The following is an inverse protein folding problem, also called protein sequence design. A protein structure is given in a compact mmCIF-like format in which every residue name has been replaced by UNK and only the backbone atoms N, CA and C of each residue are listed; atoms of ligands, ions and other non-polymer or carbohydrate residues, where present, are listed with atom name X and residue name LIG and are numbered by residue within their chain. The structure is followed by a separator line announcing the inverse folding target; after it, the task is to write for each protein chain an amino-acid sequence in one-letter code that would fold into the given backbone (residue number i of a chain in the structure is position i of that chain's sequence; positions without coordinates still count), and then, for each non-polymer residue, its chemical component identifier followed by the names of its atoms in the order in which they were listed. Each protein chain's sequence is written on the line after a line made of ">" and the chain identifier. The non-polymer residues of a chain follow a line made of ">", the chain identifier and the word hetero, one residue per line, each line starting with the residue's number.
data_IF_902724959429
#
_entry.id   IF_902724959429
#
_cell.length_a   1.000
_cell.length_b   1.000
_cell.length_c   1.000
_cell.angle_alpha   90.00
_cell.angle_beta   90.00
_cell.angle_gamma   90.00
#
_symmetry.space_group_name_H-M   'P 1'
#
loop_
_entity.id
_entity.type
_entity.pdbx_description
1 polymer ?
#
# COMPACT_ATOMS: atom_id res chain seq x y z
N UNK A 1 10.20 14.89 -21.29
CA UNK A 1 9.78 16.13 -20.61
C UNK A 1 8.72 15.24 -19.71
N UNK A 2 9.43 15.87 -18.57
CA UNK A 2 8.77 15.40 -17.16
C UNK A 2 7.20 16.14 -16.75
N UNK A 3 6.16 15.70 -17.37
CA UNK A 3 4.86 16.22 -16.97
C UNK A 3 4.89 16.74 -15.15
N UNK A 4 4.13 17.87 -14.81
CA UNK A 4 4.22 18.28 -13.31
C UNK A 4 3.57 16.59 -12.74
N UNK A 5 4.09 16.21 -11.66
CA UNK A 5 3.53 15.08 -11.01
C UNK A 5 1.63 15.34 -10.52
N UNK A 6 0.90 14.64 -11.39
CA UNK A 6 -0.29 14.79 -10.81
C UNK A 6 -0.94 13.59 -9.32
N UNK A 7 -1.08 14.83 -8.46
CA UNK A 7 -1.60 13.76 -7.06
C UNK A 7 -2.53 14.99 -6.36
N UNK A 8 -3.45 14.20 -6.52
CA UNK A 8 -5.28 15.07 -6.06
C UNK A 8 -5.33 14.15 -4.88
N UNK A 9 -7.00 14.72 -3.84
CA UNK A 9 -7.29 14.03 -2.63
C UNK A 9 -8.41 14.11 -2.97
N UNK A 10 -9.66 13.47 -2.31
CA UNK A 10 -10.64 13.19 -2.09
C UNK A 10 -10.94 13.19 -0.96
N UNK A 11 -11.26 14.16 0.07
CA UNK A 11 -11.32 14.05 1.46
C UNK A 11 -12.39 13.41 2.11
N UNK A 12 -11.85 12.94 3.24
CA UNK A 12 -12.77 11.90 3.89
C UNK A 12 -14.24 11.89 3.91
N UNK A 13 -15.04 13.32 3.85
CA UNK A 13 -16.35 13.55 3.88
C UNK A 13 -16.96 13.19 2.37
N UNK A 14 -16.36 13.08 1.43
CA UNK A 14 -17.01 12.66 0.56
C UNK A 14 -16.64 11.02 -0.16
N UNK A 15 -17.80 10.83 -0.86
CA UNK A 15 -18.30 9.63 -1.17
C UNK A 15 -17.18 9.10 -1.74
N UNK A 16 -15.85 8.47 -1.42
CA UNK A 16 -14.74 8.37 -2.56
C UNK A 16 -14.59 7.56 -3.84
N UNK A 17 -15.72 6.16 -3.74
CA UNK A 17 -15.92 5.74 -5.40
C UNK A 17 -16.35 6.98 -6.43
N UNK A 18 -17.94 7.20 -5.53
CA UNK A 18 -18.69 8.42 -6.37
C UNK A 18 -17.93 9.36 -6.90
N UNK A 19 -17.22 10.02 -6.10
CA UNK A 19 -16.33 11.02 -6.25
C UNK A 19 -15.38 10.90 -7.04
N UNK A 20 -14.74 9.68 -7.43
CA UNK A 20 -13.81 9.31 -8.24
C UNK A 20 -14.45 9.08 -9.94
N UNK A 21 -15.11 8.55 -9.49
CA UNK A 21 -16.08 8.63 -11.21
C UNK A 21 -16.74 9.46 -11.89
N UNK A 22 -17.34 10.34 -10.96
CA UNK A 22 -17.88 11.58 -11.46
C UNK A 22 -16.55 12.95 -12.02
N UNK A 23 -15.78 12.42 -10.66
CA UNK A 23 -14.35 13.54 -11.29
C UNK A 23 -13.88 13.49 -12.54
N UNK A 24 -14.03 11.69 -13.06
CA UNK A 24 -13.43 11.10 -14.66
C UNK A 24 -14.05 11.50 -15.52
N UNK A 25 -15.23 11.66 -15.35
CA UNK A 25 -16.32 11.77 -16.40
C UNK A 25 -16.80 13.19 -16.23
N UNK A 26 -15.87 14.23 -15.58
CA UNK A 26 -15.93 15.60 -15.77
C UNK A 26 -15.19 16.21 -16.35
N UNK A 27 -13.53 15.49 -16.15
CA UNK A 27 -12.27 16.01 -16.65
C UNK A 27 -11.65 16.37 -15.42
N UNK A 28 -12.10 15.98 -14.19
CA UNK A 28 -11.08 17.19 -13.14
C UNK A 28 -10.10 16.18 -12.58
N UNK A 29 -10.21 15.17 -13.46
CA UNK A 29 -8.76 14.12 -12.56
C UNK A 29 -7.23 13.89 -14.00
N UNK A 30 -8.15 14.73 -15.17
CA UNK A 30 -6.82 14.84 -16.49
C UNK A 30 -7.43 15.65 -17.12
N UNK A 31 -6.38 16.52 -17.82
CA UNK A 31 -6.32 18.00 -18.33
C UNK A 31 -6.79 17.10 -19.74
N UNK A 32 -7.59 17.77 -20.13
CA UNK A 32 -7.71 17.52 -21.76
C UNK A 32 -8.71 16.31 -22.05
N UNK A 33 -9.17 15.57 -20.83
CA UNK A 33 -9.75 14.54 -20.59
C UNK A 33 -11.13 14.51 -20.42
N UNK A 34 -12.34 14.64 -21.34
CA UNK A 34 -13.66 14.50 -20.54
C UNK A 34 -14.64 13.27 -20.83
N UNK A 35 -15.55 12.76 -20.43
CA UNK A 35 -17.08 12.00 -21.12
C UNK A 35 -17.82 12.78 -21.84
N UNK A 36 -17.57 13.12 -23.25
CA UNK A 36 -18.44 13.93 -23.99
C UNK A 36 -19.94 12.90 -24.32
N UNK A 37 -20.09 11.15 -24.12
CA UNK A 37 -21.20 10.78 -24.63
C UNK A 37 -20.84 9.85 -25.84
N UNK A 38 -19.50 9.88 -26.07
CA UNK A 38 -19.07 9.23 -27.12
C UNK A 38 -18.98 7.50 -26.30
N UNK A 39 -19.23 6.47 -27.10
CA UNK A 39 -19.73 5.63 -26.22
C UNK A 39 -17.99 4.67 -25.99
N UNK A 40 -16.99 5.23 -26.93
CA UNK A 40 -15.71 4.55 -26.38
C UNK A 40 -14.82 5.69 -25.92
N UNK A 41 -15.34 6.35 -25.28
CA UNK A 41 -14.22 8.10 -24.64
C UNK A 41 -13.24 6.99 -23.64
N UNK A 42 -13.64 6.11 -22.60
CA UNK A 42 -13.55 5.56 -21.44
C UNK A 42 -12.88 4.47 -21.55
N UNK A 43 -12.91 3.79 -22.90
CA UNK A 43 -11.92 2.43 -23.33
C UNK A 43 -10.93 2.61 -22.91
N UNK A 44 -10.17 3.46 -23.10
CA UNK A 44 -8.79 3.33 -23.43
C UNK A 44 -7.69 4.23 -21.62
N UNK A 45 -9.29 4.07 -20.87
CA UNK A 45 -8.91 4.42 -19.19
C UNK A 45 -8.13 3.12 -18.64
N UNK A 46 -7.26 3.40 -17.95
CA UNK A 46 -7.38 2.45 -16.79
C UNK A 46 -7.61 3.06 -15.61
N UNK A 47 -7.44 2.47 -14.20
CA UNK A 47 -8.00 3.35 -13.02
C UNK A 47 -7.43 1.71 -11.74
N UNK A 48 -5.91 1.63 -11.21
CA UNK A 48 -5.31 1.02 -10.30
C UNK A 48 -6.25 1.33 -8.80
N UNK A 49 -6.93 0.49 -8.27
CA UNK A 49 -7.72 0.43 -7.01
C UNK A 49 -6.82 -0.63 -6.30
N UNK A 50 -7.22 -0.63 -4.82
CA UNK A 50 -6.43 -1.04 -3.66
C UNK A 50 -6.98 -2.07 -3.35
N UNK A 51 -8.46 -3.06 -3.99
CA UNK A 51 -8.95 -4.47 -3.73
C UNK A 51 -9.70 -4.62 -4.87
N UNK A 52 -10.10 -5.86 -4.79
CA UNK A 52 -11.42 -6.42 -6.03
C UNK A 52 -12.88 -6.22 -5.47
N UNK A 53 -12.67 -5.83 -4.01
CA UNK A 53 -13.81 -5.05 -3.51
C UNK A 53 -14.21 -3.63 -4.37
N UNK A 54 -13.16 -2.60 -4.12
CA UNK A 54 -12.91 -1.45 -4.44
C UNK A 54 -13.29 -1.80 -5.85
N UNK A 55 -12.54 -2.58 -6.29
CA UNK A 55 -12.97 -2.44 -8.59
C UNK A 55 -14.10 -2.92 -8.90
N UNK A 56 -14.60 -3.79 -8.29
CA UNK A 56 -16.27 -3.93 -8.65
C UNK A 56 -17.19 -2.86 -8.11
N UNK A 57 -17.10 -2.38 -7.03
CA UNK A 57 -17.70 -1.10 -6.44
C UNK A 57 -18.11 0.25 -7.30
N UNK A 58 -16.57 0.39 -7.96
CA UNK A 58 -16.11 1.52 -8.83
C UNK A 58 -17.10 0.93 -10.15
N UNK A 59 -16.72 0.05 -10.77
CA UNK A 59 -17.46 -0.36 -11.86
C UNK A 59 -18.80 -0.05 -11.49
N UNK A 60 -19.65 -0.54 -10.50
CA UNK A 60 -21.25 -0.42 -10.08
C UNK A 60 -21.06 1.20 -10.22
N UNK A 61 -20.60 1.90 -9.35
CA UNK A 61 -20.38 3.31 -9.80
C UNK A 61 -20.71 3.99 -11.25
N UNK A 62 -19.82 3.74 -11.90
CA UNK A 62 -19.89 4.18 -12.97
C UNK A 62 -20.86 3.82 -14.18
N UNK A 63 -22.00 2.79 -13.79
CA UNK A 63 -23.34 2.11 -14.03
C UNK A 63 -24.19 3.24 -13.43
N UNK A 64 -24.41 3.56 -12.30
CA UNK A 64 -25.70 3.93 -11.80
C UNK A 64 -25.20 5.56 -12.41
N UNK A 65 -24.39 6.14 -12.63
CA UNK A 65 -23.86 7.28 -13.00
C UNK A 65 -24.35 7.65 -14.69
N UNK A 66 -23.83 6.51 -15.59
CA UNK A 66 -24.07 6.56 -17.16
C UNK A 66 -25.90 6.11 -16.88
N UNK A 67 -26.51 5.95 -15.92
CA UNK A 67 -27.50 5.41 -16.63
C UNK A 67 -28.70 6.76 -16.05
N UNK A 68 -27.83 7.89 -15.37
CA UNK A 68 -28.57 8.91 -14.98
C UNK A 68 -28.24 9.83 -15.31
N UNK A 69 -27.07 9.99 -15.83
CA UNK A 69 -26.11 11.30 -16.83
C UNK A 69 -27.24 12.00 -18.14
N UNK A 70 -27.90 12.80 -18.17
CA UNK A 70 -28.18 14.03 -19.00
C UNK A 70 -29.66 13.47 -19.50
N UNK A 71 -30.00 12.88 -18.95
CA UNK A 71 -31.60 12.53 -18.65
C UNK A 71 -32.03 11.53 -20.18
N UNK A 72 -30.82 10.54 -20.02
CA UNK A 72 -31.18 9.38 -20.69
C UNK A 72 -29.95 8.07 -20.48
N UNK A 73 -29.96 6.84 -20.48
CA UNK A 73 -28.73 6.07 -20.74
C UNK A 73 -28.51 6.01 -21.75
N UNK A 74 -26.97 6.46 -21.11
CA UNK A 74 -25.67 6.54 -21.98
C UNK A 74 -25.69 5.11 -21.80
N UNK A 75 -24.80 4.78 -23.44
CA UNK A 75 -23.92 3.73 -23.05
C UNK A 75 -22.43 3.75 -23.62
N UNK A 76 -21.69 3.59 -22.80
CA UNK A 76 -20.13 3.43 -22.83
C UNK A 76 -19.47 2.19 -22.25
N UNK A 77 -18.40 2.09 -23.03
CA UNK A 77 -17.35 0.83 -22.63
C UNK A 77 -16.47 1.70 -21.34
N UNK A 78 -16.66 0.76 -20.34
CA UNK A 78 -16.14 1.16 -19.14
C UNK A 78 -14.75 1.16 -19.22
N UNK A 79 -14.07 2.02 -18.08
CA UNK A 79 -12.49 2.03 -18.11
C UNK A 79 -12.20 0.69 -17.71
N UNK A 80 -10.51 0.22 -18.05
CA UNK A 80 -9.98 -0.70 -17.41
C UNK A 80 -10.13 -0.72 -15.43
N UNK A 81 -10.59 -1.59 -14.79
CA UNK A 81 -10.33 -1.17 -13.32
C UNK A 81 -9.37 -2.51 -12.75
N UNK A 82 -8.46 -2.28 -12.35
CA UNK A 82 -7.58 -3.45 -11.98
C UNK A 82 -6.78 -3.30 -10.14
N UNK A 83 -7.73 -4.50 -9.66
CA UNK A 83 -6.70 -4.41 -8.33
C UNK A 83 -5.26 -4.15 -7.94
N UNK A 84 -4.59 -3.67 -7.53
CA UNK A 84 -3.01 -3.14 -6.58
C UNK A 84 -2.84 -4.44 -6.08
N UNK A 85 -3.57 -5.35 -5.51
CA UNK A 85 -3.01 -6.09 -4.39
C UNK A 85 -2.83 -7.83 -5.11
N UNK A 86 -3.72 -7.98 -6.57
CA UNK A 86 -3.69 -9.13 -7.50
C UNK A 86 -2.74 -8.62 -8.63
N UNK A 87 -1.89 -8.34 -9.25
CA UNK A 87 -1.42 -8.57 -10.76
C UNK A 87 -2.17 -10.22 -10.93
N UNK A 88 -2.74 -10.35 -11.52
CA UNK A 88 -2.98 -11.78 -12.10
C UNK A 88 -2.55 -11.87 -12.79
N UNK A 89 -1.26 -13.04 -12.96
CA UNK A 89 -0.57 -13.45 -13.58
C UNK A 89 -1.56 -14.11 -15.42
N UNK A 90 -2.48 -14.31 -14.99
CA UNK A 90 -3.69 -14.33 -16.18
C UNK A 90 -3.97 -13.31 -17.01
N UNK A 91 -3.78 -11.93 -16.45
CA UNK A 91 -3.78 -10.40 -17.10
C UNK A 91 -2.56 -9.64 -17.65
N UNK A 92 -1.28 -10.80 -16.96
CA UNK A 92 -0.22 -10.71 -17.76
C UNK A 92 0.38 -11.21 -19.03
N UNK A 93 -0.50 -12.49 -18.42
CA UNK A 93 -0.44 -13.28 -20.19
C UNK A 93 -1.08 -13.10 -21.31
N UNK A 94 -2.41 -12.16 -21.32
CA UNK A 94 -3.29 -11.79 -22.53
C UNK A 94 -2.48 -10.73 -22.97
N UNK A 95 -1.73 -9.82 -22.48
CA UNK A 95 -0.92 -8.44 -22.95
C UNK A 95 0.21 -9.02 -23.51
N UNK A 96 -0.35 -9.43 -24.73
CA UNK A 96 1.09 -10.02 -26.42
C UNK A 96 2.34 -8.73 -26.26
N UNK A 97 2.86 -7.31 -26.00
CA UNK A 97 3.60 -6.42 -25.62
C UNK A 97 3.83 -6.37 -24.53
N UNK A 98 3.06 -7.11 -23.29
CA UNK A 98 4.21 -6.93 -22.13
C UNK A 98 5.88 -7.21 -22.02
N UNK A 99 6.56 -6.36 -22.01
CA UNK A 99 8.07 -7.18 -22.41
C UNK A 99 8.18 -8.23 -21.81
N UNK A 100 9.80 -8.74 -22.50
CA UNK A 100 10.20 -9.87 -22.77
C UNK A 100 9.50 -10.81 -21.35
N UNK A 101 8.64 -12.08 -21.32
CA UNK A 101 8.51 -13.10 -20.24
C UNK A 101 10.15 -12.78 -19.75
N UNK A 102 9.94 -12.33 -18.36
CA UNK A 102 10.81 -12.37 -17.20
C UNK A 102 10.58 -13.31 -16.75
N UNK A 103 11.49 -14.16 -16.55
CA UNK A 103 11.84 -15.61 -15.87
C UNK A 103 11.52 -15.26 -14.26
N UNK A 104 10.06 -15.33 -14.12
CA UNK A 104 10.14 -14.77 -12.22
C UNK A 104 9.41 -16.19 -12.16
N UNK A 105 9.98 -17.03 -11.74
CA UNK A 105 10.02 -18.29 -10.97
C UNK A 105 8.06 -17.99 -10.30
N UNK A 106 7.26 -18.97 -10.47
CA UNK A 106 6.20 -18.90 -9.92
C UNK A 106 5.91 -18.80 -8.52
N UNK A 107 5.46 -18.40 -7.80
CA UNK A 107 5.32 -18.11 -6.43
C UNK A 107 5.27 -19.84 -5.65
N UNK A 108 5.74 -20.38 -4.79
CA UNK A 108 5.61 -21.39 -4.43
C UNK A 108 3.85 -21.82 -3.37
N UNK A 109 3.12 -22.54 -3.37
CA UNK A 109 1.84 -22.55 -3.01
C UNK A 109 2.24 -23.18 -1.55
N UNK A 110 0.95 -22.23 -0.96
CA UNK A 110 0.32 -21.96 0.66
C UNK A 110 1.39 -23.25 1.25
N UNK A 111 0.69 -24.37 1.03
CA UNK A 111 0.54 -25.82 1.82
C UNK A 111 1.92 -26.15 1.49
N UNK A 112 2.56 -26.34 0.16
CA UNK A 112 3.84 -26.56 0.00
C UNK A 112 5.35 -25.69 0.48
N UNK A 113 4.82 -24.33 1.21
CA UNK A 113 5.76 -23.86 1.50
C UNK A 113 5.67 -24.29 2.72
N UNK A 114 5.02 -24.77 3.71
CA UNK A 114 4.60 -24.55 5.10
C UNK A 114 5.55 -26.49 5.18
N UNK A 115 5.24 -26.84 4.39
CA UNK A 115 5.31 -28.69 4.25
C UNK A 115 7.05 -28.40 3.94
N UNK A 116 7.40 -27.55 3.18
CA UNK A 116 8.82 -27.66 3.35
C UNK A 116 9.60 -26.96 4.32
N UNK A 117 9.23 -26.03 4.87
CA UNK A 117 9.72 -25.12 6.03
C UNK A 117 9.66 -25.97 7.38
N UNK A 118 8.49 -27.09 7.89
CA UNK A 118 8.32 -27.73 8.78
C UNK A 118 9.82 -28.29 9.48
N UNK A 119 9.98 -29.05 8.22
CA UNK A 119 11.08 -30.34 8.08
C UNK A 119 12.28 -29.43 8.97
N UNK A 120 12.87 -28.03 7.72
CA UNK A 120 13.71 -27.28 8.46
C UNK A 120 13.69 -26.98 9.25
N UNK A 121 12.54 -26.80 10.38
CA UNK A 121 12.48 -26.16 11.78
C UNK A 121 12.42 -26.77 12.66
N UNK A 122 12.41 -28.43 12.57
CA UNK A 122 12.50 -29.52 13.12
C UNK A 122 14.14 -30.14 13.12
N UNK A 123 14.64 -29.86 12.16
CA UNK A 123 15.99 -30.15 12.02
C UNK A 123 16.53 -28.73 12.65
N UNK A 124 16.50 -27.48 12.82
CA UNK A 124 17.42 -26.59 13.78
C UNK A 124 17.23 -26.94 14.71
N UNK A 125 15.70 -27.19 15.30
CA UNK A 125 15.55 -27.63 16.91
C UNK A 125 16.81 -28.56 17.34
N UNK A 126 16.34 -29.99 16.40
CA UNK A 126 17.71 -31.08 16.50
C UNK A 126 19.09 -30.64 17.12
N UNK A 127 19.43 -29.59 16.27
CA UNK A 127 20.64 -29.08 15.71
C UNK A 127 21.19 -28.06 17.39
N UNK A 128 20.27 -28.17 18.30
CA UNK A 128 20.54 -27.26 19.05
C UNK A 128 21.20 -27.79 19.99
N UNK A 129 22.79 -27.19 20.85
CA UNK A 129 23.14 -27.61 22.07
C UNK A 129 22.21 -28.02 23.33
N UNK A 130 22.48 -28.91 23.91
CA UNK A 130 21.74 -29.30 25.23
C UNK A 130 21.61 -28.40 25.76
N UNK A 131 22.71 -27.41 26.58
CA UNK A 131 22.59 -26.36 27.36
C UNK A 131 21.49 -24.86 26.80
N UNK A 132 21.62 -25.40 25.36
CA UNK A 132 20.69 -24.11 24.86
C UNK A 132 19.21 -24.50 24.81
N UNK A 133 19.01 -26.05 24.69
CA UNK A 133 17.79 -26.90 24.35
C UNK A 133 17.30 -26.91 26.25
N UNK A 134 17.94 -27.31 26.89
CA UNK A 134 17.34 -27.19 28.53
C UNK A 134 17.17 -25.84 29.32
N UNK A 135 17.81 -24.64 28.42
CA UNK A 135 17.26 -23.54 29.20
C UNK A 135 15.58 -23.11 28.20
N UNK A 136 15.23 -23.78 27.17
CA UNK A 136 13.85 -23.17 26.27
C UNK A 136 12.63 -24.15 27.37
N UNK A 137 13.22 -25.33 27.89
CA UNK A 137 12.18 -25.96 28.27
C UNK A 137 11.73 -25.31 29.46
N UNK A 138 12.29 -24.02 30.63
CA UNK A 138 11.82 -23.23 31.75
C UNK A 138 10.95 -22.00 31.15
N UNK A 139 11.58 -21.55 29.75
CA UNK A 139 10.51 -20.39 29.74
C UNK A 139 9.84 -20.15 28.19
N UNK A 140 10.11 -21.23 27.49
CA UNK A 140 9.53 -21.06 26.11
C UNK A 140 8.61 -22.62 25.86
N UNK A 141 7.48 -22.47 25.04
CA UNK A 141 7.33 -23.95 24.29
C UNK A 141 7.65 -24.37 22.92
N UNK A 142 8.61 -25.00 23.00
CA UNK A 142 9.76 -25.65 21.77
C UNK A 142 8.34 -26.40 21.23
N UNK A 143 8.59 -26.32 19.87
CA UNK A 143 8.08 -27.51 19.25
C UNK A 143 8.01 -28.76 19.33
N UNK A 144 7.08 -29.32 20.07
CA UNK A 144 7.39 -30.73 20.79
C UNK A 144 6.68 -31.92 19.73
N UNK A 145 5.69 -31.55 18.62
CA UNK A 145 5.41 -31.94 17.59
C UNK A 145 5.42 -31.58 16.40
N UNK A 146 4.89 -32.80 15.44
CA UNK A 146 4.87 -32.32 13.77
C UNK A 146 4.00 -31.06 13.65
N UNK A 147 2.58 -31.10 14.70
CA UNK A 147 1.89 -29.94 14.51
C UNK A 147 2.55 -28.70 15.21
N UNK A 148 3.10 -28.61 16.08
CA UNK A 148 4.23 -27.34 15.99
C UNK A 148 4.92 -27.00 15.75
N UNK A 149 5.77 -27.55 14.99
CA UNK A 149 6.20 -27.02 14.00
C UNK A 149 6.23 -26.77 12.47
N UNK A 150 4.79 -26.96 12.22
CA UNK A 150 3.98 -26.30 11.20
C UNK A 150 2.96 -24.97 12.08
N UNK A 151 3.28 -24.81 13.06
CA UNK A 151 2.74 -23.41 13.86
C UNK A 151 3.82 -22.64 13.60
N UNK A 152 5.06 -23.23 13.93
CA UNK A 152 6.11 -22.25 13.63
C UNK A 152 6.53 -21.69 12.29
N UNK A 153 6.58 -22.84 11.12
CA UNK A 153 6.22 -22.30 10.07
C UNK A 153 5.80 -21.27 9.19
N UNK A 154 4.91 -21.55 9.86
CA UNK A 154 3.69 -19.99 9.64
C UNK A 154 3.95 -19.41 10.25
N UNK A 155 4.46 -19.22 11.04
CA UNK A 155 4.69 -17.88 11.58
C UNK A 155 5.94 -17.16 11.22
N UNK A 156 7.28 -18.19 10.90
CA UNK A 156 8.36 -17.97 10.07
C UNK A 156 8.34 -17.21 8.70
N UNK A 157 6.99 -18.09 8.08
CA UNK A 157 6.59 -17.48 6.65
C UNK A 157 5.98 -16.14 6.56
N UNK A 158 5.07 -16.12 7.73
CA UNK A 158 4.74 -14.92 8.09
C UNK A 158 5.84 -13.78 8.32
N UNK A 159 6.34 -13.63 8.80
CA UNK A 159 7.93 -13.21 9.19
C UNK A 159 8.70 -12.63 8.03
N UNK A 160 8.87 -13.68 7.15
CA UNK A 160 9.05 -13.58 5.71
C UNK A 160 8.57 -12.65 4.60
N UNK A 161 7.10 -12.89 4.80
CA UNK A 161 6.11 -12.12 3.84
C UNK A 161 6.51 -10.41 4.34
N UNK A 162 6.69 -10.58 5.48
CA UNK A 162 6.41 -9.16 5.76
C UNK A 162 7.74 -8.42 6.02
N UNK A 163 8.86 -9.16 5.72
CA UNK A 163 9.93 -8.60 5.58
C UNK A 163 10.36 -8.09 4.20
N UNK A 164 9.52 -9.21 3.27
CA UNK A 164 9.56 -9.02 2.03
C UNK A 164 8.73 -8.08 1.12
N UNK A 165 7.46 -8.12 2.00
CA UNK A 165 6.49 -6.79 1.47
C UNK A 165 7.14 -5.11 1.70
N UNK A 166 7.69 -4.96 2.72
CA UNK A 166 8.54 -3.86 3.62
C UNK A 166 10.06 -3.70 2.22
N UNK A 167 10.17 -4.45 1.48
CA UNK A 167 11.52 -4.26 0.94
C UNK A 167 12.88 -4.50 1.58
N UNK A 168 12.71 -5.04 2.88
CA UNK A 168 14.14 -4.43 4.10
C UNK A 168 14.66 -6.50 3.96
N UNK A 169 15.77 -5.62 4.65
CA UNK A 169 17.03 -6.45 4.93
C UNK A 169 16.98 -7.12 6.15
N UNK A 170 16.75 -9.04 6.20
CA UNK A 170 17.50 -9.53 7.34
C UNK A 170 18.67 -9.44 8.44
N UNK A 171 19.29 -8.70 7.49
CA UNK A 171 20.92 -7.90 7.94
C UNK A 171 20.64 -7.06 8.96
N UNK A 172 19.39 -6.04 8.98
CA UNK A 172 18.56 -4.98 10.03
C UNK A 172 18.64 -5.55 11.38
N UNK A 173 17.70 -6.91 11.29
CA UNK A 173 17.08 -7.49 12.44
C UNK A 173 18.62 -7.89 13.29
N UNK A 174 19.50 -8.18 12.91
CA UNK A 174 21.06 -8.64 13.31
C UNK A 174 21.06 -7.57 14.46
N UNK A 175 20.69 -5.93 14.30
CA UNK A 175 21.30 -4.99 14.94
C UNK A 175 20.22 -4.45 16.04
N UNK A 176 19.00 -5.04 16.18
CA UNK A 176 18.28 -4.59 16.84
C UNK A 176 17.91 -4.76 17.89
N UNK A 177 18.87 -5.79 19.15
CA UNK A 177 19.10 -6.39 20.25
C UNK A 177 19.97 -5.57 20.92
N UNK A 178 20.46 -5.29 21.90
CA UNK A 178 21.61 -4.85 22.39
C UNK A 178 21.48 -4.88 23.95
N UNK A 179 22.43 -5.05 24.65
CA UNK A 179 22.74 -5.56 26.03
C UNK A 179 22.35 -6.66 26.58
N UNK A 180 21.74 -7.18 27.74
CA UNK A 180 21.13 -8.48 28.47
C UNK A 180 20.90 -9.38 27.78
N UNK A 181 19.82 -8.82 26.57
CA UNK A 181 19.10 -9.62 25.99
C UNK A 181 20.05 -10.54 24.58
N UNK A 182 21.35 -10.14 24.10
CA UNK A 182 22.12 -10.47 23.19
C UNK A 182 22.47 -12.14 22.75
N UNK A 183 22.61 -12.84 24.55
CA UNK A 183 22.29 -14.62 23.91
C UNK A 183 21.23 -14.95 23.64
N UNK A 184 20.41 -14.44 23.63
CA UNK A 184 19.01 -15.32 23.48
C UNK A 184 18.47 -14.35 21.88
N UNK A 185 19.02 -13.50 21.73
CA UNK A 185 19.01 -13.06 20.49
C UNK A 185 19.49 -13.27 19.64
N UNK A 186 20.78 -14.14 19.66
CA UNK A 186 21.51 -14.81 18.88
C UNK A 186 21.02 -16.09 18.57
N UNK A 187 20.30 -16.68 19.39
CA UNK A 187 19.90 -18.06 19.45
C UNK A 187 18.31 -17.82 17.98
N UNK A 188 17.47 -16.36 18.39
CA UNK A 188 16.82 -16.53 17.40
C UNK A 188 17.17 -16.16 15.90
N UNK A 189 18.27 -15.08 15.87
CA UNK A 189 19.26 -14.75 14.68
C UNK A 189 19.54 -16.67 14.08
N UNK A 190 20.01 -17.55 14.86
CA UNK A 190 20.37 -18.49 14.43
C UNK A 190 19.24 -19.29 13.73
N UNK A 191 18.38 -19.34 14.49
CA UNK A 191 17.05 -19.57 13.94
C UNK A 191 16.50 -18.97 12.55
N UNK A 192 16.71 -17.83 12.20
CA UNK A 192 16.53 -16.72 11.02
C UNK A 192 17.36 -17.30 10.00
N UNK A 193 18.60 -17.89 10.29
CA UNK A 193 19.03 -18.66 9.51
C UNK A 193 18.44 -19.87 8.22
N UNK A 194 16.98 -20.35 9.00
CA UNK A 194 16.40 -21.19 8.26
C UNK A 194 15.64 -20.47 7.01
N UNK A 195 15.35 -19.47 6.92
CA UNK A 195 14.34 -18.63 6.07
C UNK A 195 15.77 -17.68 5.34
N UNK A 196 17.12 -17.36 5.72
CA UNK A 196 17.95 -16.39 4.86
C UNK A 196 18.87 -17.29 4.37
N UNK A 197 19.24 -18.38 5.05
CA UNK A 197 20.25 -19.13 4.03
C UNK A 197 19.97 -20.40 3.61
N UNK A 198 18.79 -21.10 3.95
CA UNK A 198 18.58 -22.66 3.49
C UNK A 198 17.60 -22.00 2.52
N UNK A 199 16.34 -21.08 2.89
CA UNK A 199 15.25 -21.25 2.17
C UNK A 199 15.14 -20.73 0.85
N UNK A 200 16.18 -19.53 0.32
CA UNK A 200 16.70 -19.10 -0.66
C UNK A 200 16.96 -20.39 -1.88
N UNK A 201 17.94 -20.73 -1.40
CA UNK A 201 18.38 -21.66 -2.25
C UNK A 201 17.78 -23.20 -2.62
N UNK A 202 16.74 -23.61 -1.75
CA UNK A 202 15.97 -24.42 -1.86
C UNK A 202 14.75 -23.94 -3.09
N UNK A 203 13.95 -22.76 -2.77
CA UNK A 203 13.31 -22.57 -4.03
C UNK A 203 14.10 -22.40 -5.27
N UNK A 204 15.33 -21.78 -5.16
CA UNK A 204 15.85 -22.36 -6.64
C UNK A 204 15.48 -23.28 -7.30
N UNK A 205 15.87 -24.45 -5.99
CA UNK A 205 16.24 -25.71 -6.83
C UNK A 205 14.87 -26.51 -7.53
N UNK A 206 13.60 -25.40 -6.58
CA UNK A 206 12.38 -25.93 -7.07
C UNK A 206 12.07 -25.07 -8.33
N UNK A 207 12.68 -23.66 -8.75
CA UNK A 207 12.00 -22.97 -9.86
C UNK A 207 11.22 -22.43 -9.42
N UNK A 208 10.98 -21.72 -7.60
CA UNK A 208 10.04 -21.18 -6.80
C UNK A 208 10.03 -19.89 -6.70
N UNK A 209 9.52 -19.16 -6.04
CA UNK A 209 9.72 -17.65 -5.36
C UNK A 209 8.89 -17.54 -4.10
N UNK A 210 8.87 -16.68 -3.41
CA UNK A 210 8.10 -16.51 -2.41
C UNK A 210 6.94 -15.39 -2.98
N UNK A 211 5.42 -15.91 -2.50
CA UNK A 211 4.47 -15.20 -2.76
C UNK A 211 4.52 -13.17 -2.58
N UNK A 212 5.34 -12.74 -1.37
CA UNK A 212 5.44 -11.63 -1.59
C UNK A 212 6.24 -10.39 -2.20
N UNK A 213 7.45 -11.14 -2.51
CA UNK A 213 8.80 -10.92 -2.94
C UNK A 213 8.05 -10.46 -4.53
N UNK A 214 7.52 -12.28 -5.09
CA UNK A 214 6.98 -12.26 -6.49
C UNK A 214 5.72 -11.07 -6.45
N UNK A 215 5.36 -10.70 -5.74
CA UNK A 215 4.06 -9.87 -6.29
C UNK A 215 4.37 -8.38 -5.71
N UNK A 216 5.77 -7.99 -4.88
CA UNK A 216 6.34 -6.90 -5.79
C UNK A 216 6.95 -6.86 -6.56
N UNK A 217 7.47 -7.67 -7.15
CA UNK A 217 8.07 -7.80 -8.32
C UNK A 217 7.59 -7.28 -9.74
N UNK A 218 6.20 -8.32 -9.40
CA UNK A 218 5.05 -8.13 -10.43
C UNK A 218 4.47 -6.58 -10.69
N UNK A 219 4.32 -6.00 -9.40
CA UNK A 219 3.88 -4.29 -9.16
C UNK A 219 5.08 -3.34 -10.09
N UNK A 220 6.48 -3.56 -9.71
CA UNK A 220 7.71 -2.90 -10.37
C UNK A 220 7.78 -3.46 -11.81
N UNK A 221 7.29 -4.66 -12.62
CA UNK A 221 7.24 -4.49 -13.50
C UNK A 221 6.52 -3.82 -14.39
N UNK A 222 5.01 -4.12 -13.76
CA UNK A 222 3.96 -2.49 -14.64
C UNK A 222 4.44 -1.00 -14.29
N UNK A 223 4.73 -1.05 -13.29
CA UNK A 223 5.63 0.43 -12.98
C UNK A 223 6.48 0.76 -14.07
N UNK A 224 7.42 -0.06 -14.45
CA UNK A 224 8.62 -0.21 -15.71
C UNK A 224 8.09 0.00 -16.95
N UNK A 225 6.95 -1.08 -17.18
CA UNK A 225 6.04 -1.08 -18.70
C UNK A 225 5.59 0.40 -18.58
N UNK A 226 4.55 0.77 -17.33
CA UNK A 226 4.29 1.69 -17.87
C UNK A 226 5.36 3.21 -18.17
N UNK A 227 6.42 3.10 -17.45
CA UNK A 227 7.04 4.35 -17.34
C UNK A 227 8.06 3.93 -19.20
N UNK A 228 8.13 2.69 -19.73
CA UNK A 228 8.90 2.65 -20.94
C UNK A 228 7.84 2.86 -22.25
N UNK A 229 6.55 2.54 -21.96
CA UNK A 229 5.27 2.62 -23.08
C UNK A 229 4.14 3.26 -22.19
N UNK A 230 4.15 4.48 -22.00
CA UNK A 230 3.25 5.22 -21.86
C UNK A 230 1.95 5.01 -22.18
N UNK A 231 0.71 4.71 -22.01
CA UNK A 231 -0.42 4.69 -22.57
C UNK A 231 -1.52 6.12 -23.04
N UNK A 232 -2.19 5.93 -24.09
CA UNK A 232 -1.90 7.07 -24.57
C UNK A 232 -3.55 7.76 -23.75
N UNK A 233 -4.52 6.58 -23.26
CA UNK A 233 -5.72 7.08 -22.29
C UNK A 233 -5.12 7.35 -21.21
N UNK A 234 -6.15 7.95 -20.08
CA UNK A 234 -5.72 7.87 -18.85
C UNK A 234 -5.19 7.00 -17.77
N UNK A 235 -3.86 7.05 -17.45
CA UNK A 235 -3.70 5.91 -16.17
C UNK A 235 -4.24 6.53 -14.91
N UNK A 236 -4.64 6.38 -14.11
CA UNK A 236 -5.25 6.49 -13.19
C UNK A 236 -4.79 5.98 -11.45
N UNK A 237 -4.47 5.77 -10.08
CA UNK A 237 -4.35 5.03 -9.20
C UNK A 237 -5.03 5.88 -8.48
N UNK A 238 -6.23 5.26 -7.23
CA UNK A 238 -7.40 5.81 -6.41
C UNK A 238 -7.06 5.33 -5.09
N UNK A 239 -7.22 5.80 -4.08
CA UNK A 239 -7.47 4.99 -2.56
C UNK A 239 -6.68 4.51 -1.95
N UNK A 240 -5.12 4.44 -2.54
CA UNK A 240 -4.12 3.41 -2.33
C UNK A 240 -2.88 4.41 -1.31
N UNK A 241 -2.51 4.40 -0.14
CA UNK A 241 -1.44 5.27 0.80
C UNK A 241 -0.20 4.93 0.28
N UNK A 242 0.27 3.71 -0.19
CA UNK A 242 1.73 3.38 -1.27
C UNK A 242 2.10 2.83 0.54
N UNK A 243 1.67 2.29 1.36
CA UNK A 243 2.29 1.74 2.39
C UNK A 243 3.55 0.37 2.00
N UNK A 244 3.19 -0.05 1.04
CA UNK A 244 3.76 -1.13 0.45
C UNK A 244 4.41 -0.46 -0.96
N UNK A 245 6.37 -0.61 -0.31
CA UNK A 245 7.27 0.22 -1.47
C UNK A 245 6.66 0.11 -2.92
N UNK A 246 6.97 -1.29 -3.16
CA UNK A 246 6.64 -1.63 -4.61
C UNK A 246 5.23 -0.45 -5.03
N UNK A 247 4.55 -0.74 -4.25
CA UNK A 247 3.11 0.06 -4.62
C UNK A 247 3.50 1.62 -4.55
N UNK A 248 3.81 2.11 -3.34
CA UNK A 248 4.98 3.69 -3.75
C UNK A 248 5.43 3.87 -5.24
N UNK A 249 6.15 2.85 -5.73
CA UNK A 249 7.05 3.21 -6.43
C UNK A 249 6.00 3.43 -8.06
N UNK A 250 4.67 2.25 -7.67
CA UNK A 250 4.06 2.21 -9.09
C UNK A 250 3.21 3.57 -9.24
N UNK A 251 3.21 4.02 -8.05
CA UNK A 251 2.09 5.58 -7.97
C UNK A 251 2.96 6.37 -7.98
N UNK A 252 4.31 6.58 -8.15
CA UNK A 252 4.92 8.15 -8.18
C UNK A 252 5.71 7.61 -9.86
N UNK A 253 4.80 6.06 -9.90
CA UNK A 253 5.37 6.41 -12.18
C UNK A 253 3.91 6.77 -12.72
N UNK A 254 2.92 6.36 -11.72
CA UNK A 254 1.34 7.01 -12.62
C UNK A 254 1.32 8.54 -12.42
N UNK A 255 1.79 9.25 -11.11
CA UNK A 255 1.44 10.01 -10.98
C UNK A 255 2.40 11.19 -11.82
N UNK A 256 3.81 10.66 -12.72
CA UNK A 256 4.41 11.21 -13.72
C UNK A 256 4.39 10.72 -15.04
N UNK A 257 3.42 10.12 -15.74
CA UNK A 257 2.75 9.81 -16.52
C UNK A 257 2.04 11.18 -17.43
N UNK A 258 2.41 11.57 -18.71
CA UNK A 258 1.65 12.57 -19.49
C UNK A 258 0.26 12.72 -19.03
N UNK A 259 -0.52 11.52 -19.04
CA UNK A 259 -2.07 11.33 -18.43
C UNK A 259 -2.61 10.51 -17.30
N UNK A 260 -1.24 10.39 -16.56
CA UNK A 260 -1.34 10.09 -15.38
C UNK A 260 -2.24 10.88 -14.17
N UNK A 261 -2.75 10.24 -13.23
CA UNK A 261 -2.88 10.78 -11.47
C UNK A 261 -2.97 9.79 -10.58
N UNK A 262 -2.68 10.55 -9.24
CA UNK A 262 -3.12 9.30 -8.11
C UNK A 262 -3.92 9.80 -7.37
N UNK A 263 -5.07 9.61 -6.94
CA UNK A 263 -6.11 9.72 -6.34
C UNK A 263 -6.26 9.66 -4.59
N UNK A 264 -5.74 10.13 -3.65
CA UNK A 264 -5.36 9.99 -2.47
C UNK A 264 -6.85 9.77 -1.52
N UNK A 265 -6.93 9.02 -0.69
CA UNK A 265 -8.13 8.96 0.25
C UNK A 265 -8.04 10.09 1.46
N UNK A 266 -8.52 10.99 1.03
CA UNK A 266 -8.67 12.18 2.68
C UNK A 266 -6.56 12.11 3.06
N UNK A 267 -6.03 13.32 2.28
CA UNK A 267 -4.51 13.77 2.77
C UNK A 267 -5.14 15.38 3.26
N UNK A 268 -4.71 15.06 4.76
CA UNK A 268 -5.26 16.31 5.35
C UNK A 268 -4.19 17.71 5.16
N UNK A 269 -4.89 18.64 4.38
CA UNK A 269 -4.24 19.72 4.18
C UNK A 269 -4.32 21.00 4.93
N UNK A 270 -4.81 20.85 6.53
CA UNK A 270 -5.28 21.68 7.11
C UNK A 270 -4.37 21.91 8.26
N UNK A 271 -3.55 20.69 9.08
CA UNK A 271 -2.47 19.97 9.73
C UNK A 271 -1.78 21.67 9.17
N UNK A 272 -1.12 22.10 10.54
CA UNK A 272 0.04 23.03 10.01
C UNK A 272 2.06 22.33 9.66
N UNK A 273 2.17 22.40 8.94
CA UNK A 273 3.51 22.15 8.13
C UNK A 273 4.33 21.70 9.51
N UNK A 274 4.75 22.10 10.58
CA UNK A 274 5.17 22.07 11.79
C UNK A 274 4.47 20.43 12.43
N UNK A 275 3.52 20.52 12.84
CA UNK A 275 3.12 18.96 13.15
C UNK A 275 2.56 18.05 11.97
N UNK A 276 2.81 18.64 10.94
CA UNK A 276 2.68 17.44 9.51
C UNK A 276 3.93 16.99 9.58
N UNK A 277 4.64 17.79 9.13
CA UNK A 277 6.78 17.54 9.68
C UNK A 277 7.06 16.44 10.20
N UNK A 278 6.06 16.28 11.75
CA UNK A 278 6.47 15.64 13.04
C UNK A 278 5.76 14.17 12.33
N UNK A 279 5.09 14.08 11.45
CA UNK A 279 4.51 12.72 11.49
C UNK A 279 5.74 11.76 10.59
N UNK A 280 6.64 12.38 9.85
CA UNK A 280 7.78 11.74 9.08
C UNK A 280 8.76 12.12 9.17
N UNK A 281 8.95 12.29 10.80
CA UNK A 281 10.24 13.15 11.12
C UNK A 281 11.06 12.02 11.24
N UNK A 282 12.77 11.91 10.89
CA UNK A 282 13.51 10.74 11.08
C UNK A 282 13.56 10.20 12.60
N UNK A 283 13.60 9.15 12.69
CA UNK A 283 13.45 8.64 14.33
C UNK A 283 11.98 9.17 15.01
N UNK A 284 11.05 8.84 13.99
CA UNK A 284 9.59 8.88 14.51
C UNK A 284 9.88 7.94 15.83
N UNK A 285 8.88 8.29 16.82
CA UNK A 285 8.33 7.05 17.71
C UNK A 285 7.68 5.95 17.34
N UNK A 286 7.49 4.83 17.48
CA UNK A 286 7.21 3.84 16.83
C UNK A 286 5.19 4.12 17.08
N UNK A 287 4.84 4.96 18.04
CA UNK A 287 3.57 5.60 17.94
C UNK A 287 3.06 6.51 16.76
N UNK A 288 4.15 7.38 16.47
CA UNK A 288 3.77 7.97 15.13
C UNK A 288 3.31 7.60 13.95
N UNK A 289 3.97 6.07 13.47
CA UNK A 289 3.94 5.24 12.50
C UNK A 289 2.66 4.58 12.44
N UNK A 290 1.92 4.73 13.57
CA UNK A 290 0.01 4.03 13.93
C UNK A 290 -0.93 5.75 13.26
N UNK A 291 -0.18 6.89 12.85
CA UNK A 291 -1.23 8.08 12.92
C UNK A 291 -1.46 8.03 11.28
N UNK A 292 -2.72 8.09 10.98
CA UNK A 292 -3.71 7.52 9.85
C UNK A 292 -2.64 8.40 8.40
N UNK A 293 -2.27 9.45 8.88
CA UNK A 293 -1.45 10.25 8.03
C UNK A 293 -0.28 10.08 7.45
N UNK A 294 0.27 9.07 8.41
CA UNK A 294 1.83 8.81 8.20
C UNK A 294 2.22 8.05 6.77
N UNK A 295 1.35 7.23 6.11
CA UNK A 295 1.20 6.77 4.88
C UNK A 295 1.26 7.54 3.43
N UNK A 296 0.42 8.44 4.10
CA UNK A 296 -0.14 9.21 2.93
C UNK A 296 1.04 10.70 3.13
N UNK A 297 1.78 10.92 3.93
CA UNK A 297 3.27 11.76 4.26
C UNK A 297 4.06 10.87 3.49
N UNK A 298 4.21 9.87 3.17
CA UNK A 298 5.34 8.87 3.31
C UNK A 298 5.27 9.00 1.55
N UNK A 299 3.96 8.60 1.30
CA UNK A 299 3.89 8.53 -0.01
C UNK A 299 4.31 10.22 -0.61
N UNK A 300 3.61 10.88 -0.36
CA UNK A 300 3.86 12.23 -1.49
C UNK A 300 5.02 12.88 -1.00
N UNK A 301 6.06 12.41 -0.21
CA UNK A 301 7.46 12.68 -0.01
C UNK A 301 8.29 11.69 -1.03
N UNK A 302 7.72 10.63 -1.31
CA UNK A 302 8.17 9.47 -2.01
C UNK A 302 8.02 10.12 -3.64
N UNK A 303 6.60 10.66 -3.88
CA UNK A 303 6.65 10.81 -5.31
C UNK A 303 7.22 12.34 -5.43
N UNK A 304 7.66 12.95 -4.08
CA UNK A 304 8.38 14.27 -4.20
C UNK A 304 7.67 15.54 -4.95
N UNK A 305 6.19 15.77 -3.97
CA UNK A 305 5.68 16.85 -3.91
C UNK A 305 5.31 17.32 -2.59
N UNK A 306 5.47 18.46 -2.50
CA UNK A 306 4.49 18.90 -1.57
C UNK A 306 3.28 19.10 -1.12
N UNK A 307 3.03 19.03 -0.23
CA UNK A 307 1.16 18.90 0.40
C UNK A 307 0.30 19.88 -0.23
N UNK A 308 0.84 21.09 0.02
CA UNK A 308 0.24 21.88 -0.63
C UNK A 308 0.23 21.38 -2.08
N UNK A 309 0.90 21.27 -2.79
CA UNK A 309 0.35 20.97 -4.08
C UNK A 309 -0.62 19.82 -4.84
N UNK A 310 -1.09 19.14 -3.57
CA UNK A 310 -2.15 18.08 -3.47
C UNK A 310 -3.43 19.13 -3.52
N UNK A 311 -4.14 18.61 -4.73
CA UNK A 311 -5.39 19.65 -4.56
C UNK A 311 -6.60 18.61 -4.37
N UNK A 312 -7.25 19.13 -3.61
CA UNK A 312 -8.90 18.21 -3.43
C UNK A 312 -9.91 18.30 -4.77
N UNK A 313 -10.05 16.97 -5.52
CA UNK A 313 -11.26 16.83 -6.38
C UNK A 313 -12.38 17.58 -6.59
N UNK A 314 -13.13 17.64 -5.04
CA UNK A 314 -13.67 18.56 -4.52
C UNK A 314 -13.85 18.77 -3.39
N UNK A 315 -14.94 20.26 -3.01
CA UNK A 315 -14.58 20.52 -1.91
C UNK A 315 -15.40 19.55 -1.16
N UNK A 316 -15.32 19.36 0.36
CA UNK A 316 -15.90 18.37 1.56
C UNK A 316 -17.30 19.58 1.68
N UNK A 317 -18.51 19.06 1.67
CA UNK A 317 -19.51 19.57 2.79
C UNK A 317 -18.99 20.39 4.15
N UNK A 318 -19.37 21.74 4.47
CA UNK A 318 -18.98 22.10 5.60
C UNK A 318 -19.00 21.45 6.71
N UNK A 319 -20.08 20.60 7.04
CA UNK A 319 -20.25 20.18 8.58
C UNK A 319 -19.31 18.97 8.22
N UNK A 320 -18.78 18.33 7.42
CA UNK A 320 -18.21 17.18 7.09
C UNK A 320 -16.31 17.74 6.91
N UNK A 321 -15.65 18.79 6.21
CA UNK A 321 -14.83 19.71 6.23
C UNK A 321 -14.30 20.06 7.69
N UNK A 322 -15.49 20.69 8.84
CA UNK A 322 -14.92 20.86 10.14
C UNK A 322 -14.92 19.82 10.52
N UNK A 323 -15.74 19.02 10.76
CA UNK A 323 -15.40 17.31 11.35
C UNK A 323 -14.12 16.84 10.86
N UNK A 324 -13.40 17.01 9.70
CA UNK A 324 -12.31 16.72 9.17
C UNK A 324 -11.03 17.65 9.90
N UNK A 325 -11.20 18.69 10.18
CA UNK A 325 -10.29 19.89 10.79
C UNK A 325 -10.45 19.53 12.36
N UNK A 326 -11.33 19.20 12.81
CA UNK A 326 -11.43 18.80 14.37
C UNK A 326 -10.96 17.49 14.77
N UNK A 327 -11.00 16.76 13.86
CA UNK A 327 -10.44 14.76 14.10
C UNK A 327 -9.12 15.59 13.94
N UNK A 328 -8.52 16.24 12.22
CA UNK A 328 -6.96 16.49 11.97
C UNK A 328 -6.25 16.87 13.31
N UNK A 329 -6.94 17.92 14.36
CA UNK A 329 -6.27 18.47 15.46
C UNK A 329 -6.32 17.55 16.79
N UNK A 330 -7.38 16.94 16.89
CA UNK A 330 -6.92 15.45 17.67
C UNK A 330 -6.56 14.60 17.57
N UNK A 331 -6.23 14.38 16.57
CA UNK A 331 -4.76 13.28 15.96
C UNK A 331 -3.49 13.76 15.94
N UNK A 332 -3.27 15.80 16.43
CA UNK A 332 -2.35 15.87 16.09
C UNK A 332 -0.89 14.81 17.02
N UNK A 333 0.17 14.95 16.20
CA UNK A 333 1.28 14.29 17.15
C UNK A 333 1.80 14.90 18.21
N UNK A 334 2.17 14.12 19.51
CA UNK A 334 2.35 14.21 20.28
C UNK A 334 3.32 15.57 20.50
N UNK A 335 4.43 15.42 20.05
CA UNK A 335 5.52 16.44 20.02
C UNK A 335 5.14 17.94 19.11
N UNK A 336 3.73 17.89 19.05
CA UNK A 336 3.36 19.15 18.69
C UNK A 336 2.06 19.67 19.43
N UNK A 337 1.31 18.67 20.18
CA UNK A 337 0.33 19.00 20.82
C UNK A 337 0.16 20.70 21.96
N UNK A 338 1.35 21.28 22.23
CA UNK A 338 1.17 22.70 22.58
C UNK A 338 0.29 23.69 21.60
N UNK A 339 0.20 23.80 20.98
CA UNK A 339 -0.20 24.27 19.06
C UNK A 339 -2.16 24.05 19.56
N UNK A 340 -2.56 22.71 20.38
CA UNK A 340 -3.77 22.61 20.64
C UNK A 340 -4.36 24.31 21.41
N UNK A 341 -3.48 24.89 22.22
CA UNK A 341 -4.03 25.98 22.95
C UNK A 341 -4.07 27.12 21.84
N UNK A 342 -3.17 27.24 21.08
CA UNK A 342 -3.54 28.30 19.90
C UNK A 342 -4.87 27.68 18.32
N UNK A 343 -5.31 26.50 18.39
CA UNK A 343 -5.84 25.89 17.33
C UNK A 343 -7.26 25.95 18.19
N UNK A 344 -7.32 25.17 19.05
CA UNK A 344 -8.85 25.28 19.94
C UNK A 344 -9.32 26.32 19.43
N UNK A 345 -9.01 27.37 20.05
CA UNK A 345 -10.25 29.05 19.73
C UNK A 345 -10.43 29.18 18.52
N UNK A 346 -10.19 28.18 17.01
CA UNK A 346 -10.63 28.83 15.87
C UNK A 346 -12.00 27.81 15.48
N UNK A 347 -12.06 27.12 16.78
CA UNK A 347 -13.69 26.25 16.28
C UNK A 347 -14.59 26.98 17.61
N UNK A 348 -15.56 27.60 17.08
CA UNK A 348 -16.81 27.83 17.85
C UNK A 348 -17.56 26.79 18.19
N UNK A 349 -18.12 26.86 19.20
CA UNK A 349 -19.51 25.63 19.97
C UNK A 349 -20.06 25.68 18.77
N UNK A 350 -20.56 26.67 18.27
CA UNK A 350 -21.11 26.47 16.85
C UNK A 350 -20.89 25.13 15.69
N UNK A 351 -19.61 25.79 15.42
CA UNK A 351 -18.50 24.94 14.17
C UNK A 351 -18.53 23.67 14.77
N UNK A 352 -18.40 23.08 16.29
CA UNK A 352 -18.25 21.80 16.94
C UNK A 352 -19.43 20.83 16.82
N UNK A 353 -20.71 21.91 16.96
CA UNK A 353 -22.06 21.28 16.92
C UNK A 353 -22.80 21.01 15.49
N UNK A 354 -21.94 21.79 14.57
CA UNK A 354 -22.00 21.40 13.13
C UNK A 354 -21.44 19.91 12.45
N UNK A 355 -20.31 19.98 12.84
CA UNK A 355 -19.49 19.15 12.94
C UNK A 355 -19.91 17.55 13.57
N UNK A 356 -20.53 17.57 14.72
CA UNK A 356 -21.14 16.47 15.06
C UNK A 356 -22.70 16.26 14.06
#
# INVERSE_FOLDING_TARGET
>A
MSGARRVLSIPPGAPFLPTLAEALLDGRLIPGFRFDGEPLALADATIYVPTRRAARALRGAFVDMLSEWGGGKRSAILPTVRPLGEFDEDEAAFNAEAAPAIDLAPPIAAQERLLLLAPLVRAWKESLPDHVRARFNEEFVVPTSAADAIWLARDLARLMDEIETEGTDWAKLATLVTGNLAGWWQVTLDFLGIVTDNWPELLKERDRSNPAAHRSALIRLEAARLKRNPPAGPVIAAGSTGSIPATAELLAVIAGLPNGAVVLPGLDRELDDASFAAITAPGARPATLGHPQYGLAKLIGGIGIARRDVEDVVAAPSPLALRAALVGEALRPAETTEYWTETRPRFTAYDIERAL
#
